data_IF_113886427548
#
_entry.id   IF_113886427548
#
_cell.length_a   1.000
_cell.length_b   1.000
_cell.length_c   1.000
_cell.angle_alpha   90.00
_cell.angle_beta   90.00
_cell.angle_gamma   90.00
#
_symmetry.space_group_name_H-M   'P 1'
#
loop_
_entity.id
_entity.type
_entity.pdbx_description
1 polymer ?
#
# COMPACT_ATOMS: atom_id res chain seq x y z
N UNK A 1 12.97 51.42 91.39
CA UNK A 1 12.35 51.92 89.99
C UNK A 1 13.85 51.49 88.82
N UNK A 2 14.74 52.05 88.85
CA UNK A 2 15.73 51.55 87.84
C UNK A 2 15.85 50.05 87.56
N UNK A 3 15.59 48.96 88.80
CA UNK A 3 16.37 47.60 88.32
C UNK A 3 14.71 46.90 87.99
N UNK A 4 13.76 47.77 87.87
CA UNK A 4 12.34 47.01 87.34
C UNK A 4 12.27 47.19 86.22
N UNK A 5 12.59 48.69 85.44
CA UNK A 5 12.68 49.54 84.30
C UNK A 5 13.71 48.28 82.92
N UNK A 6 14.65 47.80 83.71
CA UNK A 6 15.69 47.35 83.31
C UNK A 6 15.35 45.50 82.93
N UNK A 7 14.21 45.41 83.96
CA UNK A 7 13.98 44.15 83.72
C UNK A 7 12.84 44.02 82.74
N UNK A 8 12.08 44.81 82.71
CA UNK A 8 10.81 44.85 81.55
C UNK A 8 10.77 44.94 80.31
N UNK A 9 12.11 46.18 80.12
CA UNK A 9 13.14 46.28 78.79
C UNK A 9 13.91 44.71 78.27
N UNK A 10 14.09 43.89 79.18
CA UNK A 10 14.64 42.70 79.18
C UNK A 10 13.95 41.85 78.73
N UNK A 11 12.23 41.98 79.04
CA UNK A 11 11.45 40.96 78.99
C UNK A 11 10.77 41.26 77.53
N UNK A 12 10.79 42.23 76.93
CA UNK A 12 10.52 42.90 76.08
C UNK A 12 11.13 42.92 74.27
N UNK A 13 12.53 42.47 74.48
CA UNK A 13 13.73 42.34 73.81
C UNK A 13 13.96 40.80 73.52
N UNK A 14 13.38 39.98 74.95
CA UNK A 14 13.21 39.00 74.14
C UNK A 14 12.56 38.41 73.77
N UNK A 15 11.09 38.76 74.02
CA UNK A 15 9.55 38.53 73.38
C UNK A 15 9.68 39.00 72.11
N UNK A 16 10.65 39.69 71.31
CA UNK A 16 10.76 40.30 70.21
C UNK A 16 11.99 39.21 69.50
N UNK A 17 12.83 38.91 70.35
CA UNK A 17 13.52 37.73 69.51
C UNK A 17 12.99 36.08 69.36
N UNK A 18 11.96 36.18 70.29
CA UNK A 18 11.35 34.70 70.58
C UNK A 18 10.75 34.71 69.28
N UNK A 19 9.43 36.06 69.06
CA UNK A 19 8.60 36.03 67.90
C UNK A 19 9.12 35.90 66.06
N UNK A 20 10.24 36.87 66.49
CA UNK A 20 11.38 36.60 65.39
C UNK A 20 12.00 35.23 64.83
N UNK A 21 12.25 34.43 66.24
CA UNK A 21 12.45 33.14 65.96
C UNK A 21 11.67 32.15 65.38
N UNK A 22 10.42 32.45 66.06
CA UNK A 22 9.07 31.51 65.54
C UNK A 22 9.12 32.25 64.03
N UNK A 23 8.82 32.98 63.67
CA UNK A 23 8.88 33.91 62.47
C UNK A 23 9.66 33.12 60.92
N UNK A 24 10.82 33.28 61.34
CA UNK A 24 11.97 32.37 60.19
C UNK A 24 11.54 30.92 60.57
N UNK A 25 11.77 30.63 61.52
CA UNK A 25 10.98 28.88 61.62
C UNK A 25 10.27 28.98 60.81
N UNK A 26 8.89 29.36 60.84
CA UNK A 26 7.78 29.27 59.75
C UNK A 26 7.84 29.43 58.51
N UNK A 27 9.04 30.55 57.86
CA UNK A 27 9.17 30.78 56.52
C UNK A 27 10.38 29.74 56.38
N UNK A 28 10.96 29.20 56.84
CA UNK A 28 11.95 28.47 56.43
C UNK A 28 10.56 26.81 56.04
N UNK A 29 9.82 26.72 57.03
CA UNK A 29 9.53 25.92 56.63
C UNK A 29 8.42 25.63 55.25
N UNK A 30 7.53 26.92 55.19
CA UNK A 30 7.47 27.46 53.84
C UNK A 30 7.98 27.12 52.70
N UNK A 31 9.34 27.97 52.74
CA UNK A 31 9.98 27.41 51.51
C UNK A 31 10.58 26.28 51.13
N UNK A 32 11.22 25.43 52.52
CA UNK A 32 11.02 23.81 52.19
C UNK A 32 10.06 23.56 51.38
N UNK A 33 8.88 23.59 51.97
CA UNK A 33 7.39 23.04 51.35
C UNK A 33 7.16 23.48 50.08
N UNK A 34 7.40 24.50 49.51
CA UNK A 34 7.69 25.27 48.41
C UNK A 34 8.55 24.42 47.15
N UNK A 35 9.95 24.49 47.65
CA UNK A 35 10.79 23.91 46.58
C UNK A 35 10.70 22.29 46.11
N UNK A 36 10.38 21.62 47.61
CA UNK A 36 9.34 20.25 47.47
C UNK A 36 8.80 20.23 46.10
N UNK A 37 7.66 21.29 46.05
CA UNK A 37 6.31 20.98 44.96
C UNK A 37 7.08 21.21 44.36
N UNK A 38 7.50 22.62 43.94
CA UNK A 38 8.43 22.43 42.45
C UNK A 38 9.46 21.69 41.90
N UNK A 39 9.82 20.51 42.77
CA UNK A 39 10.75 19.64 42.77
C UNK A 39 9.90 18.34 41.85
N UNK A 40 8.03 18.52 42.35
CA UNK A 40 7.42 17.70 41.78
C UNK A 40 6.90 17.87 41.01
N UNK A 41 6.25 19.51 40.87
CA UNK A 41 5.84 19.64 39.60
C UNK A 41 7.14 19.51 38.15
N UNK A 42 8.24 20.39 38.25
CA UNK A 42 9.29 19.58 37.42
C UNK A 42 9.38 18.10 36.91
N UNK A 43 9.45 17.68 38.09
CA UNK A 43 9.54 16.05 37.86
C UNK A 43 8.39 15.71 36.82
N UNK A 44 7.02 15.92 37.22
CA UNK A 44 6.00 15.94 36.58
C UNK A 44 5.70 15.91 34.86
N UNK A 45 6.28 17.35 34.60
CA UNK A 45 6.55 17.87 33.56
C UNK A 45 7.54 17.40 32.56
N UNK A 46 8.67 16.93 32.95
CA UNK A 46 9.72 15.79 32.61
C UNK A 46 8.99 14.42 32.42
N UNK A 47 8.45 14.15 33.00
CA UNK A 47 6.97 12.87 32.40
C UNK A 47 5.92 13.26 31.72
N UNK A 48 5.43 13.96 31.44
CA UNK A 48 4.58 14.48 30.69
C UNK A 48 5.10 14.61 29.22
N UNK A 49 6.34 15.31 29.17
CA UNK A 49 7.05 15.38 28.18
C UNK A 49 7.79 13.92 27.39
N UNK A 50 8.02 12.92 28.21
CA UNK A 50 8.33 11.66 27.54
C UNK A 50 7.09 10.98 27.47
N UNK A 51 6.20 11.34 27.99
CA UNK A 51 4.37 10.56 27.26
C UNK A 51 4.60 11.14 25.77
N UNK A 52 4.39 12.09 25.99
CA UNK A 52 3.66 13.31 24.60
C UNK A 52 4.72 12.72 23.42
N UNK A 53 6.30 12.57 23.67
CA UNK A 53 7.16 11.99 22.67
C UNK A 53 6.76 10.96 21.83
N UNK A 54 6.27 9.85 22.99
CA UNK A 54 5.87 8.23 22.70
C UNK A 54 4.42 8.17 22.07
N UNK A 55 3.41 9.11 22.42
CA UNK A 55 2.42 9.30 22.05
C UNK A 55 2.95 9.71 20.69
N UNK A 56 3.12 10.93 20.07
CA UNK A 56 3.92 11.15 18.96
C UNK A 56 4.33 10.33 17.59
N UNK A 57 5.44 9.08 18.24
CA UNK A 57 5.81 8.57 17.62
C UNK A 57 4.69 7.50 17.65
N UNK A 58 3.78 6.71 17.90
CA UNK A 58 2.92 6.24 17.83
C UNK A 58 1.84 6.68 16.89
N UNK A 59 1.21 7.80 17.07
CA UNK A 59 0.78 8.29 15.66
C UNK A 59 1.49 8.56 14.40
N UNK A 60 2.67 8.41 14.33
CA UNK A 60 3.47 8.93 13.37
C UNK A 60 3.91 7.23 12.43
N UNK A 61 3.94 6.44 13.55
CA UNK A 61 3.65 5.10 12.97
C UNK A 61 2.38 4.43 12.60
N UNK A 62 1.46 5.00 13.06
CA UNK A 62 -0.17 4.44 12.27
C UNK A 62 -0.18 5.41 11.02
N UNK A 63 0.15 6.64 10.86
CA UNK A 63 -0.01 7.58 9.80
C UNK A 63 0.86 6.41 8.65
N UNK A 64 2.19 5.89 8.78
CA UNK A 64 3.19 5.12 7.97
C UNK A 64 2.11 4.01 7.45
N UNK A 65 2.01 3.24 8.61
CA UNK A 65 1.12 2.33 8.13
C UNK A 65 -0.14 2.20 7.49
N UNK A 66 -1.13 3.35 7.78
CA UNK A 66 -2.11 4.12 6.12
C UNK A 66 -1.73 4.07 4.81
N UNK A 67 -0.69 5.07 5.28
CA UNK A 67 0.29 5.02 3.58
C UNK A 67 0.49 3.77 3.00
N UNK A 68 1.11 2.68 3.64
CA UNK A 68 1.62 1.46 3.04
C UNK A 68 0.16 0.93 2.66
N UNK A 69 -0.43 0.75 3.43
CA UNK A 69 -1.75 0.40 3.28
C UNK A 69 -2.64 0.58 1.61
N UNK A 70 -2.52 1.98 1.42
CA UNK A 70 -3.29 2.35 0.39
C UNK A 70 -1.83 1.79 -0.80
N UNK A 71 -0.90 1.79 -0.93
CA UNK A 71 -0.30 1.04 -1.97
C UNK A 71 -0.20 -0.11 -1.92
N UNK A 72 -0.97 -0.86 -1.01
CA UNK A 72 -1.76 -2.15 -1.37
C UNK A 72 -2.71 -2.53 -2.33
N UNK A 73 -3.21 -0.86 -2.21
CA UNK A 73 -5.18 -1.25 -2.91
C UNK A 73 -4.79 -1.81 -4.17
N UNK A 74 -5.52 -2.39 -4.74
CA UNK A 74 -6.16 -2.86 -6.39
C UNK A 74 -6.27 -1.65 -6.88
N UNK A 75 -5.49 -1.10 -7.91
CA UNK A 75 -6.29 0.26 -8.98
C UNK A 75 -7.93 -0.24 -9.57
N UNK A 76 -7.93 -1.55 -9.80
CA UNK A 76 -9.68 -1.73 -10.50
C UNK A 76 -10.05 -1.95 -9.63
N UNK A 77 -10.04 -2.96 -8.25
CA UNK A 77 -11.04 -3.10 -7.15
C UNK A 77 -10.95 -1.80 -5.48
N UNK A 78 -10.20 -1.30 -5.48
CA UNK A 78 -9.84 -0.37 -4.51
C UNK A 78 -9.70 -1.02 -3.42
N UNK A 79 -9.50 -2.39 -3.47
CA UNK A 79 -9.10 -3.04 -2.15
C UNK A 79 -7.58 -3.77 -1.84
N UNK A 80 -7.41 -4.10 -0.51
CA UNK A 80 -6.10 -5.08 -0.87
C UNK A 80 -5.99 -6.14 -1.77
N UNK A 81 -4.89 -5.91 -2.20
CA UNK A 81 -4.35 -7.01 -3.38
C UNK A 81 -4.76 -8.67 -3.32
N UNK A 82 -5.48 -9.53 -3.49
CA UNK A 82 -5.70 -10.97 -3.55
C UNK A 82 -4.81 -11.55 -4.73
N UNK A 83 -3.93 -11.98 -3.77
CA UNK A 83 -2.37 -12.52 -5.59
C UNK A 83 -2.23 -11.60 -6.07
N UNK A 84 -1.45 -10.71 -5.76
CA UNK A 84 -0.66 -10.04 -6.52
C UNK A 84 0.01 -10.18 -7.76
N UNK A 85 -0.48 -9.36 -9.29
CA UNK A 85 0.56 -9.78 -10.35
C UNK A 85 0.74 -9.04 -10.61
N UNK A 86 2.47 -8.87 -11.21
CA UNK A 86 2.74 -7.41 -12.08
C UNK A 86 2.84 -7.36 -13.16
N UNK A 87 2.14 -6.26 -14.04
CA UNK A 87 2.45 -6.33 -15.77
C UNK A 87 4.17 -5.92 -15.85
N UNK A 88 4.92 -7.07 -16.53
CA UNK A 88 6.46 -6.91 -16.92
C UNK A 88 6.57 -5.30 -17.63
N UNK A 89 5.85 -5.21 -18.46
CA UNK A 89 6.47 -4.07 -19.38
C UNK A 89 5.99 -2.52 -18.80
N UNK A 90 5.44 -2.49 -17.31
CA UNK A 90 5.34 -1.28 -17.13
C UNK A 90 5.25 -0.93 -15.18
N UNK A 91 5.53 -2.32 -14.55
CA UNK A 91 5.25 -2.49 -13.65
C UNK A 91 3.95 -2.70 -12.33
N UNK A 92 3.03 -1.81 -13.02
CA UNK A 92 1.69 -1.71 -12.51
C UNK A 92 1.36 -3.43 -12.08
N UNK A 93 0.44 -3.40 -10.45
CA UNK A 93 0.54 -4.23 -10.26
C UNK A 93 -0.96 -4.55 -9.93
N UNK A 94 -2.09 -5.81 -9.66
CA UNK A 94 -3.47 -5.91 -9.38
C UNK A 94 -3.47 -7.01 -9.16
N UNK A 95 -5.13 -7.40 -8.39
CA UNK A 95 -5.20 -8.71 -8.42
C UNK A 95 -5.15 -9.79 -9.34
N UNK A 96 -5.14 -11.08 -8.87
CA UNK A 96 -5.01 -11.83 -9.81
C UNK A 96 -6.67 -11.95 -11.01
N UNK A 97 -7.53 -11.84 -10.27
CA UNK A 97 -8.83 -11.97 -10.47
C UNK A 97 -9.63 -10.46 -11.64
N UNK A 98 -8.89 -9.69 -10.69
CA UNK A 98 -9.03 -8.34 -11.78
C UNK A 98 -8.74 -8.11 -13.07
N UNK A 99 -7.25 -8.76 -12.83
CA UNK A 99 -6.68 -8.73 -14.25
C UNK A 99 -6.89 -9.68 -15.39
N UNK A 100 -7.33 -10.90 -14.54
CA UNK A 100 -8.13 -12.09 -15.80
C UNK A 100 -9.39 -11.44 -16.23
N UNK A 101 -9.79 -10.95 -15.38
CA UNK A 101 -11.35 -10.33 -15.68
C UNK A 101 -11.37 -9.38 -17.08
N UNK A 102 -9.96 -8.22 -16.78
CA UNK A 102 -9.95 -7.31 -17.68
C UNK A 102 -9.30 -7.39 -19.02
N UNK A 103 -8.68 -9.00 -19.41
CA UNK A 103 -8.29 -9.83 -20.64
C UNK A 103 -9.12 -10.38 -20.99
N UNK A 104 -10.29 -10.95 -19.53
CA UNK A 104 -10.84 -11.67 -20.82
C UNK A 104 -12.11 -10.69 -21.16
N UNK A 105 -12.38 -9.21 -20.64
CA UNK A 105 -13.29 -8.32 -21.27
C UNK A 105 -12.86 -7.83 -23.01
N UNK A 106 -11.45 -8.02 -23.00
CA UNK A 106 -10.92 -7.36 -24.14
C UNK A 106 -11.06 -8.53 -25.09
N UNK A 107 -10.96 -9.85 -24.63
CA UNK A 107 -10.57 -10.70 -25.44
C UNK A 107 -12.03 -11.04 -26.08
N UNK A 108 -13.11 -10.57 -25.52
CA UNK A 108 -14.21 -10.78 -25.70
C UNK A 108 -15.05 -9.92 -26.86
N UNK A 109 -14.64 -8.57 -26.69
CA UNK A 109 -14.19 -7.37 -27.25
C UNK A 109 -13.99 -7.69 -29.07
N UNK A 110 -12.81 -8.44 -28.70
CA UNK A 110 -11.71 -8.35 -30.29
C UNK A 110 -12.64 -9.22 -30.70
N UNK A 111 -12.94 -11.02 -30.43
CA UNK A 111 -13.87 -11.98 -30.66
C UNK A 111 -15.26 -11.26 -31.23
N UNK A 112 -15.72 -10.43 -30.71
CA UNK A 112 -17.23 -9.92 -31.42
C UNK A 112 -16.64 -8.83 -32.68
N UNK A 113 -15.39 -8.39 -32.76
CA UNK A 113 -14.99 -7.42 -33.29
C UNK A 113 -14.68 -8.37 -34.91
N UNK A 114 -14.05 -9.83 -34.69
CA UNK A 114 -13.45 -10.59 -35.62
C UNK A 114 -14.18 -11.86 -35.34
N UNK A 115 -15.24 -12.19 -35.60
CA UNK A 115 -15.72 -13.91 -35.16
C UNK A 115 -15.69 -15.10 -35.94
N UNK A 116 -14.58 -14.69 -37.08
CA UNK A 116 -13.84 -15.66 -37.54
C UNK A 116 -12.51 -15.78 -37.19
N UNK A 117 -12.16 -14.67 -36.11
CA UNK A 117 -10.94 -15.58 -35.25
C UNK A 117 -11.17 -16.85 -34.66
N UNK A 118 -10.38 -17.90 -35.06
CA UNK A 118 -10.00 -18.95 -34.09
C UNK A 118 -8.71 -18.45 -33.15
N UNK A 119 -9.13 -18.98 -32.10
CA UNK A 119 -7.85 -18.85 -30.37
C UNK A 119 -6.61 -19.94 -30.55
N UNK A 120 -7.05 -20.71 -31.56
CA UNK A 120 -5.64 -21.88 -31.47
C UNK A 120 -4.78 -21.15 -32.26
N UNK A 121 -3.50 -21.02 -31.42
CA UNK A 121 -2.06 -20.85 -31.83
C UNK A 121 -1.77 -21.06 -33.44
N UNK A 122 -1.86 -19.78 -34.09
CA UNK A 122 -1.75 -19.90 -35.44
C UNK A 122 -0.85 -21.28 -36.26
N UNK A 123 -2.29 -22.35 -36.79
CA UNK A 123 -1.25 -23.51 -37.10
C UNK A 123 -1.20 -22.61 -38.40
N UNK A 124 0.14 -22.22 -38.58
CA UNK A 124 0.97 -21.82 -39.91
C UNK A 124 0.47 -22.39 -41.15
N UNK A 125 -0.38 -24.20 -41.10
CA UNK A 125 -0.53 -24.71 -42.18
C UNK A 125 -2.05 -23.85 -42.37
N UNK A 126 -2.68 -23.49 -41.64
CA UNK A 126 -4.18 -23.07 -41.75
C UNK A 126 -4.25 -21.53 -42.21
N UNK A 127 -3.40 -21.00 -41.55
CA UNK A 127 -2.98 -19.13 -42.06
C UNK A 127 -2.47 -19.19 -43.62
N UNK A 128 -1.76 -20.37 -44.19
CA UNK A 128 -0.85 -20.63 -45.68
C UNK A 128 -2.02 -21.50 -46.12
N UNK A 129 -3.09 -21.80 -45.60
CA UNK A 129 -4.39 -22.65 -46.45
C UNK A 129 -5.23 -21.47 -46.99
N UNK A 130 -5.09 -20.75 -46.02
CA UNK A 130 -6.69 -19.41 -46.19
C UNK A 130 -5.72 -18.26 -47.26
N UNK A 131 -4.39 -18.19 -46.95
CA UNK A 131 -3.58 -17.21 -47.51
C UNK A 131 -3.96 -17.78 -48.97
N UNK A 132 -3.57 -19.40 -49.79
CA UNK A 132 -3.34 -19.63 -50.74
C UNK A 132 -4.51 -19.52 -51.37
N UNK A 133 -6.17 -19.96 -50.47
CA UNK A 133 -7.29 -19.44 -50.81
C UNK A 133 -7.78 -17.89 -51.73
N UNK A 134 -7.27 -17.16 -51.04
CA UNK A 134 -7.03 -15.88 -51.22
C UNK A 134 -6.30 -14.92 -52.53
N UNK A 135 -5.19 -15.70 -52.62
CA UNK A 135 -4.33 -15.37 -53.62
C UNK A 135 -4.68 -16.62 -55.40
N UNK A 136 -5.48 -17.42 -54.98
CA UNK A 136 -5.79 -18.49 -55.97
C UNK A 136 -7.10 -17.82 -56.58
N UNK A 137 -8.10 -17.04 -56.11
CA UNK A 137 -8.76 -16.20 -56.43
C UNK A 137 -8.30 -14.50 -57.11
N UNK A 138 -7.39 -14.47 -56.79
CA UNK A 138 -6.95 -12.94 -56.82
C UNK A 138 -5.77 -13.17 -57.62
N UNK A 139 -5.17 -14.02 -58.25
CA UNK A 139 -4.20 -13.73 -58.81
C UNK A 139 -2.39 -12.61 -59.12
N UNK A 140 -3.76 -11.52 -59.18
CA UNK A 140 -3.11 -10.01 -59.84
C UNK A 140 -3.02 -9.52 -58.62
N UNK A 141 -3.14 -9.61 -57.36
CA UNK A 141 -2.83 -9.37 -55.73
C UNK A 141 -1.46 -9.82 -55.42
N UNK A 142 -1.22 -10.78 -55.70
CA UNK A 142 0.53 -11.09 -55.12
C UNK A 142 1.75 -10.19 -55.35
N UNK A 143 1.99 -9.49 -54.31
CA UNK A 143 3.04 -8.95 -54.41
C UNK A 143 2.54 -7.43 -54.60
N UNK A 144 1.73 -6.77 -54.03
CA UNK A 144 1.42 -5.42 -53.54
C UNK A 144 1.24 -5.11 -52.02
N UNK A 145 1.09 -3.70 -52.53
CA UNK A 145 1.05 -3.23 -50.95
C UNK A 145 -0.61 -3.07 -49.81
N UNK A 146 -1.22 -3.21 -51.04
CA UNK A 146 -2.81 -3.42 -50.66
C UNK A 146 -2.90 -4.79 -50.56
N UNK A 147 -2.66 -5.99 -51.26
CA UNK A 147 -2.83 -7.06 -50.71
C UNK A 147 -2.32 -7.78 -49.19
N UNK A 148 -0.94 -7.01 -48.92
CA UNK A 148 -0.69 -7.14 -47.57
C UNK A 148 -1.45 -6.43 -46.29
N UNK A 149 -2.08 -5.14 -46.72
CA UNK A 149 -3.14 -4.83 -46.44
C UNK A 149 -4.35 -5.20 -46.14
N UNK A 150 -5.26 -6.08 -47.12
CA UNK A 150 -6.09 -6.44 -47.13
C UNK A 150 -5.85 -8.04 -46.08
N UNK A 151 -4.97 -8.52 -46.45
CA UNK A 151 -4.29 -9.71 -45.75
C UNK A 151 -4.52 -9.27 -43.84
N UNK A 152 -3.03 -8.59 -43.80
CA UNK A 152 -3.74 -7.93 -42.19
C UNK A 152 -5.21 -8.17 -41.63
N UNK A 153 -6.02 -7.14 -42.51
CA UNK A 153 -7.41 -7.23 -41.86
C UNK A 153 -8.21 -8.62 -42.18
N UNK A 154 -7.34 -9.62 -42.66
CA UNK A 154 -8.53 -10.39 -42.66
C UNK A 154 -7.55 -11.52 -42.02
N UNK A 155 -6.50 -11.20 -41.40
CA UNK A 155 -5.81 -11.92 -40.32
C UNK A 155 -5.39 -11.04 -39.00
N UNK A 156 -5.74 -10.92 -38.24
CA UNK A 156 -5.71 -9.93 -36.97
C UNK A 156 -4.61 -10.79 -36.05
N UNK A 157 -3.30 -9.60 -36.03
CA UNK A 157 -2.22 -10.40 -34.84
C UNK A 157 -2.84 -11.03 -33.76
N UNK A 158 -3.97 -11.15 -33.58
CA UNK A 158 -4.28 -11.56 -31.93
C UNK A 158 -4.66 -10.28 -31.28
N UNK A 159 -5.59 -11.09 -29.78
CA UNK A 159 -5.90 -9.96 -28.85
C UNK A 159 -4.86 -9.54 -28.20
N UNK A 160 -4.42 -7.59 -28.52
CA UNK A 160 -3.61 -7.13 -27.80
C UNK A 160 -3.99 -6.20 -26.52
N UNK A 161 -3.15 -6.99 -25.40
CA UNK A 161 -4.05 -6.15 -24.00
C UNK A 161 -3.53 -5.02 -23.53
N UNK A 162 -4.00 -4.14 -23.12
CA UNK A 162 -3.33 -2.87 -22.19
C UNK A 162 -3.48 -2.89 -20.85
N UNK A 163 -2.40 -2.05 -20.34
CA UNK A 163 -2.21 -1.69 -18.49
C UNK A 163 -3.95 -1.14 -18.25
N UNK A 164 -4.78 -1.86 -17.44
CA UNK A 164 -5.79 -0.79 -17.59
C UNK A 164 -5.41 0.55 -16.78
N UNK A 165 -4.17 1.01 -16.09
CA UNK A 165 -3.39 2.23 -15.43
C UNK A 165 -2.59 3.06 -16.41
N UNK A 166 -2.08 2.73 -16.87
CA UNK A 166 -1.47 3.08 -17.96
C UNK A 166 -1.29 2.68 -19.51
N UNK A 167 -2.14 1.83 -19.73
CA UNK A 167 -2.62 1.73 -21.30
C UNK A 167 -1.22 0.96 -21.89
N UNK A 168 0.06 0.83 -21.64
CA UNK A 168 0.94 0.11 -22.18
C UNK A 168 0.43 -1.29 -22.57
N UNK A 169 0.73 -1.63 -23.80
CA UNK A 169 0.96 -2.86 -24.27
C UNK A 169 1.80 -3.82 -23.45
N UNK A 170 0.77 -4.69 -23.12
CA UNK A 170 1.29 -6.50 -22.58
C UNK A 170 1.61 -7.11 -23.88
N UNK A 171 2.57 -7.79 -23.64
CA UNK A 171 2.81 -8.89 -24.62
C UNK A 171 3.28 -10.07 -23.88
N UNK A 172 3.54 -10.02 -22.90
CA UNK A 172 3.92 -11.19 -21.85
C UNK A 172 3.07 -11.03 -20.77
N UNK A 173 2.92 -12.70 -20.34
CA UNK A 173 1.89 -13.10 -18.99
C UNK A 173 2.54 -12.26 -17.85
N UNK A 174 1.43 -11.45 -17.20
CA UNK A 174 1.79 -11.41 -15.78
C UNK A 174 2.45 -12.03 -15.25
N UNK A 175 3.55 -11.55 -14.08
CA UNK A 175 3.97 -12.32 -12.97
C UNK A 175 3.31 -12.22 -11.54
N UNK A 176 3.63 -13.19 -10.82
CA UNK A 176 2.91 -13.08 -9.56
C UNK A 176 3.87 -12.32 -8.61
N UNK A 177 3.33 -11.00 -7.84
CA UNK A 177 4.60 -10.15 -6.94
C UNK A 177 4.42 -10.51 -5.76
N UNK A 178 5.42 -11.86 -5.78
CA UNK A 178 5.48 -13.06 -4.25
C UNK A 178 6.08 -12.07 -2.95
N UNK A 179 7.11 -11.17 -3.13
CA UNK A 179 7.26 -9.64 -2.35
C UNK A 179 6.05 -9.16 -1.47
N UNK A 180 5.29 -8.54 -2.90
CA UNK A 180 3.87 -7.67 -2.37
C UNK A 180 3.29 -9.20 -1.38
N UNK A 181 2.78 -10.00 -2.39
CA UNK A 181 1.94 -10.97 -1.14
C UNK A 181 2.08 -11.42 0.23
N UNK A 182 3.78 -10.94 0.45
CA UNK A 182 4.02 -11.56 1.84
C UNK A 182 3.70 -10.07 2.61
N UNK A 183 3.92 -8.91 2.01
CA UNK A 183 3.64 -7.71 2.76
C UNK A 183 2.02 -8.00 3.10
N UNK A 184 1.36 -8.16 2.22
CA UNK A 184 -0.25 -7.50 2.12
C UNK A 184 -0.51 -8.51 3.05
N UNK A 185 0.38 -9.88 3.20
CA UNK A 185 -0.52 -10.90 4.29
C UNK A 185 0.08 -10.39 5.67
N UNK A 186 1.15 -9.94 5.75
CA UNK A 186 1.82 -9.46 7.38
C UNK A 186 1.09 -7.77 7.78
N UNK A 187 0.95 -7.31 6.47
CA UNK A 187 -0.02 -5.98 7.42
C UNK A 187 -1.23 -6.46 7.50
N UNK A 188 -2.23 -7.11 6.50
CA UNK A 188 -3.25 -7.58 6.90
C UNK A 188 -3.71 -8.00 8.34
N UNK A 189 -2.65 -9.24 8.54
CA UNK A 189 -2.29 -9.57 10.20
C UNK A 189 -2.33 -8.78 11.19
N UNK A 190 -1.98 -7.60 10.80
CA UNK A 190 -1.15 -6.37 11.88
C UNK A 190 -2.54 -5.77 12.06
N UNK A 191 -3.83 -5.46 11.39
CA UNK A 191 -4.58 -4.40 11.14
C UNK A 191 -5.90 -4.81 11.21
N UNK A 192 -6.25 -6.19 11.93
CA UNK A 192 -6.98 -6.83 12.31
C UNK A 192 -8.51 -6.70 11.09
N UNK A 193 -7.98 -7.13 10.15
CA UNK A 193 -9.33 -8.12 8.94
C UNK A 193 -8.57 -9.18 8.39
N UNK A 194 -8.33 -10.48 9.00
CA UNK A 194 -7.78 -11.49 8.40
C UNK A 194 -9.05 -12.08 7.56
N UNK A 195 -10.59 -11.91 8.34
CA UNK A 195 -11.89 -12.33 7.52
C UNK A 195 -11.80 -12.74 6.28
N UNK A 196 -11.26 -11.36 5.32
CA UNK A 196 -11.04 -11.10 4.09
C UNK A 196 -10.14 -12.67 3.09
N UNK A 197 -9.09 -12.91 4.09
CA UNK A 197 -8.74 -13.94 3.46
C UNK A 197 -9.28 -15.18 3.64
N UNK A 198 -10.17 -15.68 3.12
CA UNK A 198 -11.27 -16.92 2.60
C UNK A 198 -9.70 -18.26 2.57
N UNK A 199 -9.89 -19.43 2.50
CA UNK A 199 -8.75 -20.64 2.66
C UNK A 199 -7.83 -20.20 1.51
N UNK A 200 -7.04 -20.35 1.20
CA UNK A 200 -6.07 -20.70 0.46
C UNK A 200 -6.70 -21.74 -0.62
N UNK A 201 -7.55 -21.85 -1.92
CA UNK A 201 -8.18 -22.74 -2.38
C UNK A 201 -7.39 -22.42 -3.62
N UNK A 202 -5.98 -23.09 -3.32
CA UNK A 202 -4.87 -23.67 -4.12
C UNK A 202 -5.71 -25.07 -4.65
N UNK A 203 -6.84 -24.95 -5.39
CA UNK A 203 -7.10 -25.95 -5.79
C UNK A 203 -6.36 -25.84 -7.53
N UNK A 204 -5.24 -26.14 -7.62
CA UNK A 204 -4.38 -26.44 -8.85
C UNK A 204 -5.37 -26.90 -9.80
N UNK A 205 -5.92 -26.06 -10.56
CA UNK A 205 -5.89 -26.46 -11.75
C UNK A 205 -4.96 -26.05 -12.62
N UNK A 206 -4.11 -27.37 -13.42
CA UNK A 206 -2.96 -27.63 -13.70
C UNK A 206 -2.17 -26.72 -14.50
N UNK A 207 -3.17 -25.87 -15.61
CA UNK A 207 -2.83 -24.59 -16.28
C UNK A 207 -2.33 -23.42 -15.54
N UNK A 208 -1.59 -22.70 -16.02
CA UNK A 208 -1.24 -21.26 -15.64
C UNK A 208 -2.20 -20.29 -15.87
N UNK A 209 -2.17 -19.37 -14.74
CA UNK A 209 -3.38 -18.48 -14.92
C UNK A 209 -3.68 -17.25 -16.18
N UNK A 210 -2.44 -17.65 -17.07
CA UNK A 210 -2.01 -16.95 -18.01
C UNK A 210 -2.57 -17.42 -19.43
N UNK A 211 -2.32 -18.90 -19.24
CA UNK A 211 -2.09 -19.68 -20.55
C UNK A 211 -3.13 -19.39 -21.82
N UNK A 212 -3.86 -19.25 -21.80
CA UNK A 212 -4.98 -18.71 -22.42
C UNK A 212 -4.79 -17.56 -23.03
N UNK A 213 -4.31 -16.70 -22.40
CA UNK A 213 -4.49 -14.86 -23.32
C UNK A 213 -3.10 -14.70 -24.04
N UNK A 214 -1.90 -15.69 -23.02
CA UNK A 214 -0.49 -15.36 -24.09
C UNK A 214 0.03 -16.37 -24.43
N UNK A 215 0.29 -16.61 -25.76
CA UNK A 215 1.38 -17.69 -26.22
C UNK A 215 2.50 -18.21 -25.63
N UNK A 216 2.60 -19.30 -25.60
CA UNK A 216 3.65 -20.26 -24.39
C UNK A 216 5.29 -19.82 -24.67
N UNK A 217 5.23 -19.14 -25.67
CA UNK A 217 6.60 -19.01 -26.22
C UNK A 217 6.64 -17.24 -26.51
N UNK A 218 5.88 -16.16 -25.54
CA UNK A 218 6.13 -14.85 -25.49
C UNK A 218 7.08 -14.72 -25.26
N UNK A 219 8.12 -14.38 -25.54
CA UNK A 219 9.68 -13.81 -25.36
C UNK A 219 9.23 -12.35 -24.88
N UNK A 220 9.69 -12.12 -23.34
CA UNK A 220 10.11 -10.56 -22.58
C UNK A 220 12.04 -11.16 -22.32
#
# INVERSE_FOLDING_TARGET
MLHILLQLVGIAVLSVILVRFKLTKALDVIENKMDRTWDEIMSLDRNMRVLQRAVNVRSREGQVLHQIKTHLECPICSTEMRRPYALPNCGHTFCQNCLKAWFETKRAEFIALYPSYRDEHLNVAHALSVLLDYYSDRPGLVATHRSINALRRAFPEGCVYQCPVCRTHISCPPVEAVAMKKLVRELGVGLMNWDSYGPNVDAEDESHPWDHFFPRRSVC
#
